data_IF_926165075668
#
_entry.id   IF_926165075668
#
_cell.length_a   1.000
_cell.length_b   1.000
_cell.length_c   1.000
_cell.angle_alpha   90.00
_cell.angle_beta   90.00
_cell.angle_gamma   90.00
#
_symmetry.space_group_name_H-M   'P 1'
#
loop_
_entity.id
_entity.type
_entity.pdbx_description
1 polymer ?
#
# COMPACT_ATOMS: atom_id res chain seq x y z
N UNK A 1 -37.59 -27.30 25.11
CA UNK A 1 -37.33 -25.65 24.89
C UNK A 1 -35.76 -25.97 24.71
N UNK A 2 -35.05 -25.99 25.71
CA UNK A 2 -33.78 -25.61 25.72
C UNK A 2 -32.74 -26.50 24.34
N UNK A 3 -33.04 -28.06 24.25
CA UNK A 3 -33.09 -28.53 23.36
C UNK A 3 -33.30 -27.98 21.83
N UNK A 4 -33.72 -27.61 21.61
CA UNK A 4 -34.37 -27.08 20.36
C UNK A 4 -33.73 -26.21 20.35
N UNK A 5 -33.96 -25.20 20.84
CA UNK A 5 -32.45 -24.09 21.01
C UNK A 5 -30.88 -24.15 20.58
N UNK A 6 -30.99 -25.15 21.58
CA UNK A 6 -28.95 -24.76 21.41
C UNK A 6 -28.92 -26.48 19.87
N UNK A 7 -30.04 -26.96 18.94
CA UNK A 7 -29.75 -27.27 18.22
C UNK A 7 -29.73 -26.28 16.72
N UNK A 8 -30.55 -25.23 17.36
CA UNK A 8 -30.73 -24.53 15.83
C UNK A 8 -29.39 -23.39 16.09
N UNK A 9 -28.88 -22.97 17.61
CA UNK A 9 -27.72 -22.40 17.61
C UNK A 9 -26.87 -22.91 16.51
N UNK A 10 -26.38 -24.29 16.99
CA UNK A 10 -25.13 -25.35 16.43
C UNK A 10 -25.70 -25.06 14.75
N UNK A 11 -26.40 -24.77 14.48
CA UNK A 11 -26.68 -24.90 12.80
C UNK A 11 -27.16 -23.42 12.19
N UNK A 12 -27.21 -22.64 13.23
CA UNK A 12 -26.54 -21.28 12.19
C UNK A 12 -25.41 -21.16 12.49
N UNK A 13 -24.99 -21.62 13.68
CA UNK A 13 -23.21 -21.20 13.79
C UNK A 13 -22.33 -21.99 12.77
N UNK A 14 -22.61 -23.45 12.26
CA UNK A 14 -22.41 -23.38 11.09
C UNK A 14 -22.93 -23.08 9.48
N UNK A 15 -24.27 -22.40 9.47
CA UNK A 15 -24.32 -21.94 8.57
C UNK A 15 -23.44 -20.68 8.14
N UNK A 16 -23.28 -19.75 9.39
CA UNK A 16 -22.25 -19.25 9.70
C UNK A 16 -21.11 -19.26 9.01
N UNK A 17 -20.28 -20.23 9.65
CA UNK A 17 -19.07 -21.04 8.76
C UNK A 17 -18.91 -20.94 7.38
N UNK A 18 -20.05 -21.85 6.56
CA UNK A 18 -20.15 -21.95 5.43
C UNK A 18 -20.12 -20.81 4.52
N UNK A 19 -20.92 -19.81 4.98
CA UNK A 19 -20.86 -18.33 4.57
C UNK A 19 -19.84 -17.68 4.47
N UNK A 20 -19.18 -17.81 5.60
CA UNK A 20 -17.85 -17.23 5.14
C UNK A 20 -16.63 -17.75 4.29
N UNK A 21 -16.49 -18.88 4.54
CA UNK A 21 -16.14 -20.14 3.57
C UNK A 21 -16.58 -19.46 2.06
N UNK A 22 -17.77 -19.29 1.92
CA UNK A 22 -17.90 -19.07 0.67
C UNK A 22 -18.09 -17.59 0.22
N UNK A 23 -17.99 -16.73 1.14
CA UNK A 23 -17.45 -15.56 0.92
C UNK A 23 -15.86 -15.54 0.70
N UNK A 24 -15.20 -15.86 1.40
CA UNK A 24 -13.60 -16.10 1.06
C UNK A 24 -13.56 -16.36 -0.39
N UNK A 25 -14.08 -17.73 -0.66
CA UNK A 25 -14.00 -17.69 -1.78
C UNK A 25 -14.26 -17.14 -3.25
N UNK A 26 -15.04 -16.71 -2.90
CA UNK A 26 -15.71 -15.21 -3.45
C UNK A 26 -14.44 -14.33 -3.88
N UNK A 27 -14.32 -13.73 -2.66
CA UNK A 27 -13.55 -12.92 -2.18
C UNK A 27 -11.88 -13.26 -3.71
N UNK A 28 -11.32 -14.22 -3.01
CA UNK A 28 -9.78 -14.48 -3.60
C UNK A 28 -9.62 -15.03 -5.16
N UNK A 29 -11.28 -14.68 -5.34
CA UNK A 29 -11.49 -15.11 -7.15
C UNK A 29 -12.02 -13.59 -7.67
N UNK A 30 -12.53 -12.98 -6.87
CA UNK A 30 -12.81 -11.75 -7.74
C UNK A 30 -12.10 -10.86 -8.63
N UNK A 31 -10.95 -11.07 -8.68
CA UNK A 31 -9.70 -10.63 -9.38
C UNK A 31 -10.37 -11.06 -10.26
N UNK A 32 -10.63 -12.80 -11.46
CA UNK A 32 -10.60 -12.67 -12.18
C UNK A 32 -12.11 -11.87 -13.00
N UNK A 33 -12.75 -11.23 -12.58
CA UNK A 33 -13.98 -10.99 -12.99
C UNK A 33 -13.49 -9.43 -13.89
N UNK A 34 -12.47 -9.29 -14.14
CA UNK A 34 -11.17 -7.61 -14.11
C UNK A 34 -10.03 -7.60 -15.03
N UNK A 35 -9.09 -9.03 -14.69
CA UNK A 35 -7.94 -9.44 -15.35
C UNK A 35 -8.15 -10.83 -15.40
N UNK A 36 -6.89 -11.03 -17.04
CA UNK A 36 -6.95 -12.59 -16.94
C UNK A 36 -5.43 -12.31 -16.05
N UNK A 37 -5.18 -13.91 -16.71
CA UNK A 37 -3.99 -14.71 -16.15
C UNK A 37 -2.85 -13.60 -17.02
N UNK A 38 -2.62 -13.51 -18.23
CA UNK A 38 -1.87 -12.89 -18.99
C UNK A 38 -1.58 -11.47 -17.98
N UNK A 39 -2.66 -10.67 -17.75
CA UNK A 39 -2.58 -9.18 -17.02
C UNK A 39 -1.45 -9.56 -15.84
N UNK A 40 -2.27 -10.49 -15.32
CA UNK A 40 -1.90 -10.56 -13.99
C UNK A 40 -0.26 -10.69 -14.12
N UNK A 41 0.49 -12.08 -14.81
CA UNK A 41 1.61 -11.83 -14.88
C UNK A 41 2.64 -10.64 -15.22
N UNK A 42 1.84 -9.65 -16.90
CA UNK A 42 2.39 -8.55 -16.60
C UNK A 42 2.76 -8.01 -15.59
N UNK A 43 1.32 -7.74 -14.94
CA UNK A 43 1.50 -6.97 -13.79
C UNK A 43 2.43 -7.46 -12.66
N UNK A 44 2.78 -8.56 -12.55
CA UNK A 44 3.64 -8.88 -11.40
C UNK A 44 5.09 -8.85 -11.61
N UNK A 45 5.33 -9.20 -13.06
CA UNK A 45 6.83 -8.77 -13.39
C UNK A 45 7.02 -7.70 -13.56
N UNK A 46 5.95 -6.75 -14.00
CA UNK A 46 6.23 -5.30 -13.55
C UNK A 46 6.84 -4.99 -12.35
N UNK A 47 5.87 -5.38 -11.24
CA UNK A 47 6.70 -4.72 -9.93
C UNK A 47 8.37 -5.74 -9.28
N UNK A 48 8.64 -6.66 -10.20
CA UNK A 48 9.90 -7.57 -10.10
C UNK A 48 11.11 -6.60 -10.79
N UNK A 49 10.52 -5.61 -11.79
CA UNK A 49 11.47 -5.51 -12.52
C UNK A 49 11.44 -3.82 -12.33
N UNK A 50 10.37 -3.38 -10.88
CA UNK A 50 10.92 -1.86 -10.97
C UNK A 50 11.81 -1.61 -9.87
N UNK A 51 12.49 -0.39 -10.20
CA UNK A 51 14.03 -0.35 -9.61
C UNK A 51 13.80 0.10 -8.36
N UNK A 52 14.66 -0.44 -7.85
CA UNK A 52 15.01 -0.37 -6.27
C UNK A 52 15.40 1.42 -5.59
N UNK A 53 14.79 1.36 -4.60
CA UNK A 53 15.00 2.29 -3.68
C UNK A 53 15.97 2.47 -3.35
N UNK A 54 16.83 3.44 -2.23
CA UNK A 54 17.43 3.63 -1.90
C UNK A 54 17.30 2.98 -0.34
N UNK A 55 17.87 2.21 0.57
CA UNK A 55 17.98 1.27 1.50
C UNK A 55 17.04 2.48 2.80
N UNK A 56 17.46 3.60 3.21
CA UNK A 56 17.19 4.54 3.87
C UNK A 56 15.37 5.04 3.74
N UNK A 57 15.24 4.91 2.24
CA UNK A 57 13.92 5.29 2.11
C UNK A 57 13.19 4.04 2.56
N UNK A 58 13.55 3.19 2.50
CA UNK A 58 12.35 1.79 3.01
C UNK A 58 12.64 1.95 4.20
N UNK A 59 13.63 2.31 5.46
CA UNK A 59 13.53 2.52 6.66
C UNK A 59 12.12 3.65 7.38
N UNK A 60 12.85 4.95 6.16
CA UNK A 60 11.88 6.04 6.50
C UNK A 60 10.32 5.62 6.42
N UNK A 61 10.52 5.38 4.62
CA UNK A 61 8.96 4.75 4.85
C UNK A 61 8.25 3.51 5.54
N UNK A 62 8.86 2.53 6.30
CA UNK A 62 8.48 2.09 7.30
C UNK A 62 8.03 2.42 8.45
N UNK A 63 9.24 3.63 9.02
CA UNK A 63 8.89 4.08 10.22
C UNK A 63 7.50 5.23 10.01
N UNK A 64 7.23 5.43 9.09
CA UNK A 64 5.76 6.55 8.86
C UNK A 64 4.71 5.52 8.43
N UNK A 65 4.98 4.80 8.04
CA UNK A 65 3.43 3.59 7.61
C UNK A 65 3.80 2.28 8.41
N UNK A 66 4.33 2.66 9.66
CA UNK A 66 4.01 1.31 10.77
C UNK A 66 4.42 -0.15 10.14
N UNK A 67 5.72 -0.75 9.86
CA UNK A 67 5.55 -1.94 10.16
C UNK A 67 5.19 -2.29 8.14
N UNK A 68 4.16 -1.57 7.52
CA UNK A 68 4.00 -1.66 6.44
C UNK A 68 4.64 -2.72 5.39
N UNK A 69 6.42 -2.67 5.40
CA UNK A 69 7.12 -3.64 4.63
C UNK A 69 7.34 -4.72 5.03
N UNK A 70 6.44 -5.50 6.69
CA UNK A 70 6.92 -6.62 7.14
C UNK A 70 6.14 -7.20 7.28
N UNK A 71 4.46 -6.73 7.24
CA UNK A 71 3.25 -7.19 8.05
C UNK A 71 2.41 -7.69 6.38
N UNK A 72 2.20 -8.80 6.28
CA UNK A 72 0.89 -9.20 5.17
C UNK A 72 -0.15 -8.38 4.94
N UNK A 73 -0.79 -8.48 4.02
CA UNK A 73 -2.27 -7.56 3.75
C UNK A 73 -3.39 -7.94 4.64
N UNK A 74 -3.28 -9.47 5.29
CA UNK A 74 -4.60 -9.72 6.33
C UNK A 74 -4.33 -9.09 7.56
N UNK A 75 -3.25 -8.80 8.26
CA UNK A 75 -2.56 -8.35 9.47
C UNK A 75 -2.32 -6.66 9.37
N UNK A 76 -2.23 -6.64 8.31
CA UNK A 76 -2.29 -4.76 7.88
C UNK A 76 -3.98 -4.76 8.33
N UNK A 77 -4.52 -4.66 7.21
CA UNK A 77 -5.60 -4.56 6.90
C UNK A 77 -6.63 -4.60 8.40
N UNK A 78 -6.15 -5.80 8.95
CA UNK A 78 -6.96 -5.82 10.37
C UNK A 78 -6.63 -4.99 11.37
N UNK A 79 -5.04 -4.85 11.03
CA UNK A 79 -5.06 -3.38 12.13
C UNK A 79 -5.00 -2.18 11.67
N UNK A 80 -5.34 -2.06 10.39
CA UNK A 80 -5.79 -0.36 10.17
C UNK A 80 -7.78 -0.67 11.00
N UNK A 81 -8.16 -1.52 10.50
CA UNK A 81 -10.05 -1.62 11.05
C UNK A 81 -9.86 -1.73 12.74
N UNK A 82 -8.80 -2.33 13.11
CA UNK A 82 -9.05 -1.88 15.10
C UNK A 82 -8.87 -0.93 15.37
N UNK A 83 -7.49 -0.12 15.12
CA UNK A 83 -7.45 0.91 14.90
C UNK A 83 -7.88 2.65 14.88
N UNK A 84 -9.00 1.95 13.71
CA UNK A 84 -9.77 3.14 13.23
C UNK A 84 -8.85 3.90 12.64
N UNK A 85 -7.75 4.26 12.05
CA UNK A 85 -7.22 4.62 11.09
C UNK A 85 -7.05 4.46 9.93
N UNK A 86 -6.77 4.63 8.89
CA UNK A 86 -6.72 3.99 7.43
C UNK A 86 -5.69 3.92 7.32
N UNK A 87 -4.99 2.45 6.83
CA UNK A 87 -3.77 2.50 6.94
C UNK A 87 -3.33 1.50 5.66
N UNK A 88 -3.52 1.31 4.45
CA UNK A 88 -3.57 0.36 3.72
C UNK A 88 -1.94 -0.53 3.47
N UNK A 89 -2.17 -1.91 3.17
CA UNK A 89 -1.13 -2.50 2.94
C UNK A 89 -0.38 -1.91 1.44
N UNK A 90 0.80 -2.02 1.39
CA UNK A 90 1.47 -1.59 -0.01
C UNK A 90 0.99 -2.59 -1.38
N UNK A 91 0.51 -3.99 -0.80
CA UNK A 91 0.11 -4.23 -1.95
C UNK A 91 -1.41 -4.21 -2.33
N UNK A 92 -2.17 -3.63 -1.53
CA UNK A 92 -3.47 -3.09 -1.70
C UNK A 92 -3.36 -1.69 -2.30
N UNK A 93 -2.60 -0.80 -2.03
CA UNK A 93 -1.91 0.10 -2.90
C UNK A 93 -1.92 0.01 -4.63
N UNK A 94 -0.63 -1.03 -4.37
CA UNK A 94 -0.16 -1.67 -5.77
C UNK A 94 -1.30 -2.10 -6.57
N UNK A 95 -2.14 -2.88 -5.72
CA UNK A 95 -3.41 -3.30 -6.79
C UNK A 95 -4.74 -2.23 -7.19
N UNK A 96 -4.53 -1.35 -6.25
CA UNK A 96 -5.81 0.02 -6.70
C UNK A 96 -5.13 1.08 -7.58
N UNK A 97 -3.81 1.25 -7.36
CA UNK A 97 -2.80 1.71 -8.70
C UNK A 97 -3.09 1.26 -10.05
N UNK A 98 -2.83 0.19 -9.96
CA UNK A 98 -2.94 -0.44 -11.07
C UNK A 98 -4.23 -0.74 -11.87
N UNK A 99 -5.19 -0.77 -10.64
CA UNK A 99 -6.56 -0.89 -11.30
C UNK A 99 -7.07 0.50 -12.02
N UNK A 100 -6.13 1.52 -11.32
CA UNK A 100 -7.01 2.85 -11.77
C UNK A 100 -6.46 3.29 -12.78
N UNK A 101 -4.85 3.24 -13.04
CA UNK A 101 -4.16 3.69 -14.12
C UNK A 101 -4.77 2.75 -15.36
N UNK A 102 -5.27 1.31 -15.60
CA UNK A 102 -5.46 0.69 -16.94
C UNK A 102 -7.02 1.03 -16.90
N UNK A 103 -7.44 2.52 -16.73
CA UNK A 103 -8.92 2.33 -16.99
C UNK A 103 -9.77 1.45 -16.86
N UNK A 104 -10.07 0.91 -15.75
CA UNK A 104 -10.84 -0.33 -15.33
C UNK A 104 -12.21 0.04 -15.17
N UNK A 105 -13.07 0.93 -16.27
CA UNK A 105 -14.04 1.41 -16.24
C UNK A 105 -15.26 1.10 -14.66
N UNK A 106 -15.22 0.16 -13.63
CA UNK A 106 -16.07 -0.16 -12.75
C UNK A 106 -15.44 0.06 -11.32
N UNK A 107 -14.63 0.98 -11.11
CA UNK A 107 -13.79 1.10 -9.47
C UNK A 107 -15.25 1.05 -8.78
N UNK A 108 -16.16 1.27 -8.88
CA UNK A 108 -17.01 1.38 -7.49
C UNK A 108 -17.58 -0.11 -7.19
N UNK A 109 -17.04 -1.36 -7.66
CA UNK A 109 -17.21 -2.55 -7.16
C UNK A 109 -16.00 -3.00 -6.96
N UNK A 110 -14.93 -2.31 -6.78
CA UNK A 110 -13.37 -3.21 -6.79
C UNK A 110 -12.77 -3.43 -5.60
N UNK A 111 -13.78 -2.72 -4.43
CA UNK A 111 -13.28 -3.38 -3.09
C UNK A 111 -12.60 -5.13 -3.59
N UNK A 112 -13.77 -5.69 -3.41
CA UNK A 112 -13.12 -6.88 -3.27
C UNK A 112 -12.65 -7.72 -4.17
N UNK A 113 -12.42 -7.21 -5.62
CA UNK A 113 -11.76 -7.10 -6.51
C UNK A 113 -9.88 -6.80 -6.23
N UNK A 114 -9.57 -5.57 -5.37
CA UNK A 114 -8.82 -4.92 -5.62
C UNK A 114 -8.05 -5.17 -3.75
N UNK A 115 -8.46 -6.34 -3.37
CA UNK A 115 -7.97 -6.82 -2.18
C UNK A 115 -7.61 -8.71 -2.23
N UNK A 116 -8.21 -8.89 -3.75
CA UNK A 116 -8.62 -10.30 -4.15
C UNK A 116 -7.08 -10.20 -4.97
N UNK A 117 -7.02 -8.85 -5.95
CA UNK A 117 -5.36 -9.02 -6.53
C UNK A 117 -3.50 -8.89 -5.76
N UNK A 118 -4.27 -8.14 -4.51
CA UNK A 118 -3.57 -7.76 -3.54
C UNK A 118 -2.93 -9.02 -2.88
N UNK A 119 -3.97 -9.77 -2.64
CA UNK A 119 -3.10 -11.18 -2.00
C UNK A 119 -2.79 -11.91 -3.15
N UNK A 120 -3.29 -11.78 -4.16
CA UNK A 120 -2.53 -12.38 -5.48
C UNK A 120 -1.13 -11.78 -5.64
N UNK A 121 -0.65 -10.80 -5.59
CA UNK A 121 0.44 -10.53 -5.95
C UNK A 121 1.55 -10.37 -4.61
N UNK A 122 1.09 -10.91 -3.57
CA UNK A 122 1.33 -10.95 -2.50
C UNK A 122 2.35 -12.30 -2.12
N UNK A 123 1.91 -13.14 -3.21
CA UNK A 123 2.42 -14.39 -3.16
C UNK A 123 3.50 -14.84 -4.00
N UNK A 124 3.59 -13.54 -5.06
CA UNK A 124 4.29 -13.27 -6.07
C UNK A 124 5.17 -12.17 -5.83
N UNK A 125 5.36 -11.43 -5.42
CA UNK A 125 6.01 -10.04 -4.86
C UNK A 125 6.37 -9.71 -3.49
N UNK A 126 7.46 -8.97 -2.67
CA UNK A 126 7.88 -8.31 -1.75
C UNK A 126 6.73 -7.39 -1.51
N UNK A 127 7.05 -6.81 -0.46
CA UNK A 127 6.39 -5.47 -0.38
C UNK A 127 7.28 -4.68 -0.70
N UNK A 128 8.46 -4.66 -0.71
CA UNK A 128 9.77 -3.62 -1.31
C UNK A 128 9.96 -3.89 -3.14
N UNK A 129 9.31 -4.79 -3.55
CA UNK A 129 9.36 -4.56 -4.86
C UNK A 129 8.24 -3.93 -5.25
N UNK A 130 6.55 -4.28 -4.55
CA UNK A 130 5.55 -3.28 -4.18
C UNK A 130 6.08 -2.01 -4.91
N UNK A 131 6.54 -1.20 -2.88
CA UNK A 131 7.05 -0.17 -3.22
C UNK A 131 7.48 0.12 -4.42
N UNK A 132 8.92 -0.41 -5.00
CA UNK A 132 9.43 0.04 -5.90
C UNK A 132 8.67 0.35 -6.69
N UNK A 133 7.33 -0.22 -7.08
CA UNK A 133 6.86 -0.23 -8.18
C UNK A 133 5.78 1.00 -7.95
N UNK A 134 5.38 1.21 -7.05
CA UNK A 134 4.16 1.87 -6.65
C UNK A 134 4.85 3.62 -6.45
N UNK A 135 6.40 3.69 -6.46
CA UNK A 135 7.12 4.95 -5.53
C UNK A 135 7.76 5.66 -7.35
N UNK A 136 7.65 4.24 -8.61
CA UNK A 136 8.49 4.45 -9.91
C UNK A 136 7.26 5.14 -10.54
N UNK A 137 6.12 4.70 -10.51
CA UNK A 137 4.90 5.28 -11.23
C UNK A 137 4.01 6.42 -10.33
N UNK A 138 4.01 6.84 -9.20
CA UNK A 138 3.30 7.95 -8.89
C UNK A 138 3.88 8.75 -8.85
N UNK A 139 2.48 10.17 -8.95
CA UNK A 139 2.72 11.30 -9.56
C UNK A 139 2.75 12.20 -8.71
N UNK A 140 4.27 12.53 -8.35
CA UNK A 140 4.86 13.83 -7.18
C UNK A 140 4.28 14.97 -7.47
N UNK A 141 3.42 15.22 -8.30
CA UNK A 141 3.16 16.77 -8.96
C UNK A 141 3.89 17.08 -9.55
N UNK A 142 3.51 18.74 -10.15
CA UNK A 142 4.70 19.36 -11.28
C UNK A 142 4.54 18.60 -12.10
N UNK A 143 3.99 17.71 -12.55
CA UNK A 143 4.42 16.65 -14.17
C UNK A 143 5.58 15.76 -13.89
N UNK A 144 5.89 15.40 -12.12
CA UNK A 144 6.87 15.03 -11.94
C UNK A 144 6.19 13.62 -11.51
N UNK A 145 6.43 12.45 -12.69
CA UNK A 145 6.07 10.97 -12.36
C UNK A 145 7.14 10.03 -12.28
N UNK A 146 7.01 9.43 -11.09
CA UNK A 146 8.32 8.58 -10.34
C UNK A 146 9.17 9.23 -9.99
N UNK A 147 9.39 8.54 -8.64
CA UNK A 147 10.35 9.45 -7.77
C UNK A 147 11.54 9.85 -8.06
N UNK A 148 12.07 9.36 -9.13
CA UNK A 148 13.31 9.83 -9.65
C UNK A 148 13.16 11.39 -10.04
N UNK A 149 12.10 11.34 -11.13
CA UNK A 149 11.67 12.69 -11.42
C UNK A 149 11.44 13.57 -10.41
N UNK A 150 10.61 13.52 -9.22
CA UNK A 150 10.42 13.93 -8.40
C UNK A 150 11.90 14.57 -7.46
N UNK A 151 12.69 13.70 -7.09
CA UNK A 151 14.37 13.77 -6.64
C UNK A 151 15.25 15.15 -7.35
N UNK A 152 14.97 14.59 -8.71
CA UNK A 152 15.89 16.25 -9.63
C UNK A 152 14.92 17.26 -9.17
N UNK A 153 13.72 17.46 -9.80
CA UNK A 153 12.86 17.94 -9.51
C UNK A 153 12.72 18.80 -8.28
N UNK A 154 12.76 18.32 -6.98
CA UNK A 154 12.95 18.82 -5.78
C UNK A 154 14.22 19.39 -5.19
N UNK A 155 14.97 18.78 -5.39
CA UNK A 155 16.36 18.88 -4.80
C UNK A 155 17.33 19.16 -6.02
N UNK A 156 17.58 18.32 -7.43
CA UNK A 156 18.28 18.61 -7.70
C UNK A 156 19.97 18.11 -7.85
N UNK A 157 19.26 16.55 -7.36
CA UNK A 157 19.90 15.57 -7.03
C UNK A 157 19.28 14.29 -7.75
N UNK A 158 20.19 13.23 -7.90
CA UNK A 158 20.02 12.10 -7.84
C UNK A 158 19.51 10.83 -6.50
N UNK A 159 18.44 10.43 -7.09
CA UNK A 159 17.70 9.75 -5.96
C UNK A 159 19.04 9.28 -4.71
N UNK A 160 19.47 8.43 -4.88
CA UNK A 160 20.72 7.54 -4.51
C UNK A 160 21.22 8.81 -3.79
N UNK A 161 21.32 10.10 -4.21
CA UNK A 161 22.08 11.30 -3.58
C UNK A 161 21.55 12.21 -2.48
N UNK A 162 20.10 11.67 -2.01
CA UNK A 162 19.22 12.50 -1.23
C UNK A 162 19.99 12.06 0.39
N UNK A 163 20.27 12.88 1.13
CA UNK A 163 19.90 12.96 1.95
C UNK A 163 18.55 12.74 3.45
N UNK A 164 18.44 12.29 4.50
CA UNK A 164 17.58 11.95 4.54
C UNK A 164 16.36 12.69 5.18
N UNK A 165 16.25 13.86 5.18
CA UNK A 165 15.82 14.88 5.42
C UNK A 165 14.98 14.70 3.90
N UNK A 166 15.64 14.95 2.66
CA UNK A 166 14.86 15.04 1.22
C UNK A 166 14.59 13.49 0.92
N UNK A 167 14.78 12.37 1.12
CA UNK A 167 13.91 11.12 1.41
C UNK A 167 13.22 11.42 2.24
N UNK A 168 13.13 12.04 3.21
CA UNK A 168 11.90 11.87 4.03
C UNK A 168 10.57 13.10 3.33
N UNK A 169 11.41 13.94 2.69
CA UNK A 169 10.21 14.85 2.49
C UNK A 169 9.29 14.09 0.96
N UNK A 170 10.38 13.36 0.21
CA UNK A 170 9.33 12.50 -0.46
C UNK A 170 8.60 11.13 0.12
N UNK A 171 8.93 10.47 0.83
CA UNK A 171 8.35 9.52 1.82
C UNK A 171 6.96 10.60 2.26
N UNK A 172 6.85 11.97 2.94
CA UNK A 172 5.38 12.82 3.40
C UNK A 172 4.57 12.73 2.06
N UNK A 173 5.38 13.68 1.06
CA UNK A 173 4.41 13.43 -0.14
C UNK A 173 4.25 12.76 -0.69
N UNK A 174 4.70 10.99 -0.64
CA UNK A 174 3.65 9.79 -0.93
C UNK A 174 2.35 9.77 -0.49
N UNK A 175 2.20 10.13 0.84
CA UNK A 175 1.05 9.95 1.52
C UNK A 175 -0.17 10.89 0.82
N UNK A 176 0.16 12.08 0.65
CA UNK A 176 -0.74 12.81 -0.42
C UNK A 176 0.03 14.04 -1.03
N UNK A 177 0.49 13.80 -2.21
CA UNK A 177 1.51 15.13 -3.03
C UNK A 177 0.71 16.30 -3.07
N UNK A 178 -0.62 16.15 -2.87
CA UNK A 178 -1.61 17.72 -3.16
C UNK A 178 -0.93 18.04 -1.38
N UNK A 179 -1.23 17.61 -0.71
CA UNK A 179 -1.06 17.92 0.71
C UNK A 179 -0.19 18.20 1.16
N UNK A 180 0.87 17.77 0.62
CA UNK A 180 2.52 17.57 1.20
C UNK A 180 3.16 17.81 0.61
N UNK A 181 3.38 19.30 -0.37
CA UNK A 181 4.15 19.78 -1.41
C UNK A 181 4.99 20.62 -0.79
N UNK A 182 6.57 20.32 -0.90
CA UNK A 182 7.11 21.58 -0.18
C UNK A 182 7.59 22.54 -0.88
N UNK A 183 7.01 22.68 -2.36
CA UNK A 183 6.74 24.24 -2.69
C UNK A 183 5.47 25.12 -2.76
N UNK A 184 4.21 24.20 -2.36
CA UNK A 184 3.00 24.74 -2.07
C UNK A 184 2.67 25.01 -0.20
N UNK A 185 3.27 24.71 0.83
CA UNK A 185 3.23 24.27 2.05
C UNK A 185 4.72 23.81 2.61
N UNK A 186 5.29 24.58 2.07
CA UNK A 186 6.86 24.41 3.33
C UNK A 186 6.43 24.41 4.45
N UNK A 187 6.31 24.96 5.45
CA UNK A 187 6.20 24.45 7.12
C UNK A 187 5.52 23.59 7.21
N UNK A 188 4.17 22.89 6.52
CA UNK A 188 3.67 21.91 7.03
C UNK A 188 4.27 20.26 6.82
N UNK A 189 5.01 20.42 5.82
CA UNK A 189 5.97 19.34 5.04
C UNK A 189 6.96 19.23 6.08
N UNK A 190 8.23 20.57 6.51
CA UNK A 190 8.81 20.88 6.91
C UNK A 190 8.60 20.47 8.34
N UNK A 191 7.49 21.02 8.98
CA UNK A 191 6.73 19.95 10.30
C UNK A 191 6.98 18.39 10.75
N UNK A 192 6.11 17.97 9.33
CA UNK A 192 6.20 16.28 9.41
C UNK A 192 7.75 15.38 8.90
N UNK A 193 8.44 16.15 8.33
CA UNK A 193 9.83 15.34 8.38
C UNK A 193 10.61 15.84 9.26
N UNK A 194 10.32 16.54 10.30
CA UNK A 194 11.24 16.81 11.52
C UNK A 194 10.74 15.80 12.87
N UNK A 195 8.71 15.56 12.31
CA UNK A 195 8.54 14.54 13.18
C UNK A 195 8.51 13.23 13.08
N UNK A 196 9.49 12.60 11.43
CA UNK A 196 9.46 11.38 11.31
C UNK A 196 11.16 11.63 11.50
N UNK A 197 12.08 12.26 11.72
CA UNK A 197 13.53 12.58 11.91
C UNK A 197 13.54 12.40 13.12
N UNK A 198 12.61 13.03 14.00
CA UNK A 198 12.41 12.61 15.39
C UNK A 198 12.33 11.47 16.19
N UNK A 199 11.20 10.56 15.27
CA UNK A 199 10.88 9.32 15.31
C UNK A 199 12.42 8.39 15.34
N UNK A 200 12.96 8.31 14.02
CA UNK A 200 13.79 8.17 13.40
C UNK A 200 15.28 7.93 14.58
N UNK A 201 15.29 9.33 15.39
CA UNK A 201 16.93 9.59 16.36
C UNK A 201 16.34 8.79 17.05
N UNK A 202 14.97 8.55 18.21
CA UNK A 202 14.51 8.15 19.01
C UNK A 202 14.70 5.87 19.01
N UNK A 203 14.39 6.24 17.57
CA UNK A 203 14.67 4.46 17.61
C UNK A 203 16.27 3.77 17.50
N UNK A 204 17.22 5.13 17.25
CA UNK A 204 18.37 4.31 16.78
C UNK A 204 19.20 4.65 18.41
N UNK A 205 18.40 5.38 19.53
CA UNK A 205 18.69 5.03 20.70
C UNK A 205 18.73 3.99 21.67
N UNK A 206 17.61 3.33 21.65
CA UNK A 206 17.26 2.18 21.93
C UNK A 206 17.64 0.54 21.68
#
# INVERSE_FOLDING_TARGET
MKKRILKLSKILFLLGIIASIALYIFIVNSWKFHLTESELTEFTEDIKRAEKLPEKFYELYNMEFDESLENGIIKQEFRSLISGTYKPSINLWSSRFYLHSNNKKYYKNMFFTAHSLALKIENETTKKENLNWVMNKMDFLNSQNGIKSASNFYFDKELSKLNDKELATLVIMSKNPSLYNPMRRPELVNQKVESLMNKKNMAIEE
#
